data_IF_936109746351
#
_entry.id   IF_936109746351
#
_cell.length_a   1.000
_cell.length_b   1.000
_cell.length_c   1.000
_cell.angle_alpha   90.00
_cell.angle_beta   90.00
_cell.angle_gamma   90.00
#
_symmetry.space_group_name_H-M   'P 1'
#
loop_
_entity.id
_entity.type
_entity.pdbx_description
1 polymer ?
#
# COMPACT_ATOMS: atom_id res chain seq x y z
N UNK A 1 19.20 -17.02 14.43
CA UNK A 1 17.93 -16.34 13.98
C UNK A 1 18.47 -14.65 13.71
N UNK A 2 17.77 -14.66 12.40
CA UNK A 2 17.83 -12.94 11.54
C UNK A 2 16.67 -11.94 12.39
N UNK A 3 17.62 -11.17 13.57
CA UNK A 3 16.95 -9.88 13.97
C UNK A 3 16.60 -9.13 12.97
N UNK A 4 16.19 -9.48 11.86
CA UNK A 4 16.11 -8.18 11.02
C UNK A 4 14.41 -8.03 11.23
N UNK A 5 14.25 -6.81 11.94
CA UNK A 5 13.25 -5.86 12.24
C UNK A 5 12.73 -5.05 10.66
N UNK A 6 11.33 -6.33 10.50
CA UNK A 6 10.65 -5.22 9.34
C UNK A 6 9.57 -4.19 9.99
N UNK A 7 9.63 -2.83 9.32
CA UNK A 7 8.77 -2.06 9.82
C UNK A 7 7.83 -1.47 8.96
N UNK A 8 6.37 -1.93 9.09
CA UNK A 8 5.75 -0.80 8.24
C UNK A 8 5.91 0.34 8.28
N UNK A 9 5.89 1.00 6.36
CA UNK A 9 5.91 2.62 6.73
C UNK A 9 4.45 2.69 6.24
N UNK A 10 4.09 4.45 6.34
CA UNK A 10 3.16 5.16 5.77
C UNK A 10 3.54 6.45 5.11
N UNK A 11 3.10 7.15 4.67
CA UNK A 11 3.25 7.98 3.63
C UNK A 11 4.06 9.27 4.81
N UNK A 12 3.66 9.11 6.00
CA UNK A 12 4.69 10.35 6.69
C UNK A 12 5.99 9.79 6.88
N UNK A 13 6.02 8.37 6.57
CA UNK A 13 7.49 8.00 7.02
C UNK A 13 8.26 8.00 5.88
N UNK A 14 7.75 8.26 4.28
CA UNK A 14 8.54 8.39 3.54
C UNK A 14 9.13 9.76 3.10
N UNK A 15 10.00 10.83 4.14
CA UNK A 15 10.61 11.89 3.83
C UNK A 15 11.67 11.00 4.61
N UNK A 16 11.85 9.78 4.80
CA UNK A 16 12.93 9.59 5.96
C UNK A 16 13.11 8.16 5.17
N UNK A 17 13.04 8.09 4.16
CA UNK A 17 13.20 6.89 3.49
C UNK A 17 14.42 6.71 2.95
N UNK A 18 15.01 6.22 2.24
CA UNK A 18 16.52 6.41 1.69
C UNK A 18 16.02 6.37 0.41
N UNK A 19 16.70 7.31 -0.62
CA UNK A 19 16.06 7.73 -1.81
C UNK A 19 16.48 7.06 -3.25
N UNK A 20 16.92 5.96 -2.46
CA UNK A 20 16.91 4.44 -3.36
C UNK A 20 15.59 3.99 -3.50
N UNK A 21 14.65 4.19 -2.39
CA UNK A 21 13.32 3.63 -2.34
C UNK A 21 12.35 4.19 -2.89
N UNK A 22 12.64 6.07 -3.66
CA UNK A 22 11.88 6.85 -4.08
C UNK A 22 11.45 6.33 -5.75
N UNK A 23 12.21 5.75 -6.35
CA UNK A 23 12.19 5.06 -7.75
C UNK A 23 11.14 3.92 -7.52
N UNK A 24 11.64 3.35 -6.95
CA UNK A 24 10.30 2.43 -6.66
C UNK A 24 8.03 2.78 -6.26
N UNK A 25 8.77 3.31 -5.00
CA UNK A 25 7.47 4.24 -4.58
C UNK A 25 7.14 4.96 -5.91
N UNK A 26 7.66 5.68 -6.42
CA UNK A 26 6.66 6.21 -7.86
C UNK A 26 6.56 5.09 -9.07
N UNK A 27 7.13 4.29 -9.09
CA UNK A 27 6.91 3.44 -9.99
C UNK A 27 5.36 2.25 -9.52
N UNK A 28 5.10 1.94 -7.83
CA UNK A 28 4.56 1.77 -7.66
C UNK A 28 2.61 2.46 -7.15
N UNK A 29 2.98 3.75 -7.39
CA UNK A 29 2.09 4.80 -7.23
C UNK A 29 1.37 4.78 -8.45
N UNK A 30 2.16 4.81 -9.34
CA UNK A 30 1.52 4.32 -10.84
C UNK A 30 0.57 3.74 -11.48
N UNK A 31 1.35 2.37 -10.80
CA UNK A 31 0.87 0.93 -10.66
C UNK A 31 -0.61 0.89 -10.15
N UNK A 32 -0.93 1.59 -8.60
CA UNK A 32 -1.82 1.27 -8.02
C UNK A 32 -3.44 2.25 -8.67
N UNK A 33 -2.55 3.41 -8.91
CA UNK A 33 -3.43 4.41 -9.66
C UNK A 33 -4.13 3.72 -11.21
N UNK A 34 -3.14 2.89 -12.10
CA UNK A 34 -3.72 1.83 -12.71
C UNK A 34 -4.73 1.53 -12.50
N UNK A 35 -4.07 0.69 -11.19
CA UNK A 35 -5.27 -0.60 -11.03
C UNK A 35 -6.77 0.19 -10.57
N UNK A 36 -6.15 0.92 -9.89
CA UNK A 36 -7.60 1.79 -9.25
C UNK A 36 -8.40 1.99 -10.37
N UNK A 37 -8.28 2.56 -11.57
CA UNK A 37 -8.86 2.95 -13.07
C UNK A 37 -9.41 2.50 -13.53
N UNK A 38 -8.59 0.82 -13.55
CA UNK A 38 -9.07 -0.01 -14.41
C UNK A 38 -10.27 -1.08 -13.14
N UNK A 39 -10.26 -1.16 -12.03
CA UNK A 39 -11.14 -1.71 -11.06
C UNK A 39 -12.00 -0.82 -10.37
N UNK A 40 -12.44 0.31 -10.74
CA UNK A 40 -13.75 1.05 -10.19
C UNK A 40 -14.55 0.61 -8.86
N UNK A 41 -14.83 -0.60 -9.26
CA UNK A 41 -16.14 -1.43 -8.71
C UNK A 41 -15.73 -2.16 -7.41
N UNK A 42 -14.01 -2.64 -7.55
CA UNK A 42 -13.48 -3.37 -6.46
C UNK A 42 -13.11 -2.61 -5.28
N UNK A 43 -13.14 -1.41 -4.70
CA UNK A 43 -13.17 -0.58 -3.47
C UNK A 43 -14.07 -0.56 -3.09
N UNK A 44 -15.52 -1.21 -3.76
CA UNK A 44 -17.00 -1.47 -2.83
C UNK A 44 -16.98 -2.61 -2.46
N UNK A 45 -15.37 -3.67 -2.24
CA UNK A 45 -15.84 -4.91 -1.61
C UNK A 45 -14.84 -4.60 -0.13
N UNK A 46 -14.89 -4.20 0.72
CA UNK A 46 -15.36 -4.34 2.04
C UNK A 46 -16.79 -4.47 2.17
N UNK A 47 -16.53 -6.07 3.02
CA UNK A 47 -17.41 -6.77 3.65
C UNK A 47 -16.63 -7.18 5.13
N UNK A 48 -16.17 -6.22 5.78
CA UNK A 48 -15.85 -5.97 6.87
C UNK A 48 -17.44 -5.67 7.95
N UNK A 49 -18.23 -6.71 7.34
CA UNK A 49 -19.25 -6.63 8.87
C UNK A 49 -20.82 -6.73 8.45
N UNK A 50 -21.18 -7.78 8.57
CA UNK A 50 -22.30 -8.72 8.57
C UNK A 50 -22.13 -9.91 9.82
N UNK A 51 -22.32 -9.57 10.57
CA UNK A 51 -23.39 -9.65 11.50
C UNK A 51 -23.30 -11.64 12.22
N UNK A 52 -23.67 -11.21 13.09
CA UNK A 52 -23.87 -12.95 13.85
C UNK A 52 -25.02 -13.11 12.81
N UNK A 53 -24.72 -14.79 12.96
CA UNK A 53 -25.44 -16.04 13.46
C UNK A 53 -24.99 -16.46 13.77
#
# INVERSE_FOLDING_TARGET
>A
MDTRSSKQVFTQDLPSLPQQWTLVLESLQGEIAHWIDLHPDEECRHPTQAGAQ
#
